data_IF_753157211905
#
_entry.id   IF_753157211905
#
_cell.length_a   1.000
_cell.length_b   1.000
_cell.length_c   1.000
_cell.angle_alpha   90.00
_cell.angle_beta   90.00
_cell.angle_gamma   90.00
#
_symmetry.space_group_name_H-M   'P 1'
#
loop_
_entity.id
_entity.type
_entity.pdbx_description
1 polymer ?
#
# COMPACT_ATOMS: atom_id res chain seq x y z
N UNK A 1 16.48 30.36 -16.77
CA UNK A 1 15.43 29.67 -16.28
C UNK A 1 14.04 30.87 -16.96
N UNK A 2 13.30 30.52 -17.87
CA UNK A 2 12.55 31.52 -18.40
C UNK A 2 11.46 31.57 -17.35
N UNK A 3 10.49 32.83 -17.11
CA UNK A 3 9.63 33.22 -15.89
C UNK A 3 8.25 32.07 -15.91
N UNK A 4 7.97 31.15 -16.81
CA UNK A 4 6.99 30.22 -17.10
C UNK A 4 7.72 29.01 -16.47
N UNK A 5 8.86 28.63 -16.21
CA UNK A 5 9.31 27.33 -15.62
C UNK A 5 9.39 28.19 -14.16
N UNK A 6 9.61 29.19 -13.45
CA UNK A 6 9.32 29.25 -12.05
C UNK A 6 8.17 29.62 -11.78
N UNK A 7 7.07 29.94 -12.49
CA UNK A 7 5.54 29.65 -12.28
C UNK A 7 5.71 28.54 -12.14
N UNK A 8 5.28 27.58 -13.27
CA UNK A 8 5.24 25.99 -12.86
C UNK A 8 5.78 25.16 -11.82
N UNK A 9 6.81 25.48 -11.13
CA UNK A 9 7.60 24.94 -9.96
C UNK A 9 6.86 25.47 -9.01
N UNK A 10 6.44 26.69 -8.92
CA UNK A 10 5.74 27.42 -7.78
C UNK A 10 4.42 26.87 -7.78
N UNK A 11 3.66 26.55 -8.67
CA UNK A 11 2.23 25.98 -8.93
C UNK A 11 2.25 24.51 -8.15
N UNK A 12 3.38 23.44 -8.55
CA UNK A 12 2.99 22.19 -8.49
C UNK A 12 3.95 22.03 -6.58
N UNK A 13 4.51 23.12 -6.23
CA UNK A 13 5.10 23.21 -4.74
C UNK A 13 4.01 23.83 -3.79
N UNK A 14 2.74 24.35 -4.32
CA UNK A 14 1.53 25.01 -3.76
C UNK A 14 0.73 23.32 -3.57
N UNK A 15 0.76 22.46 -4.92
CA UNK A 15 0.02 21.41 -4.90
C UNK A 15 0.21 20.46 -4.01
N UNK A 16 1.88 20.23 -3.29
CA UNK A 16 2.26 19.54 -2.47
C UNK A 16 1.57 19.22 -1.57
N UNK A 17 1.52 20.64 -0.97
CA UNK A 17 1.14 21.17 0.54
C UNK A 17 -0.50 20.32 0.81
N UNK A 18 -1.35 20.47 -0.65
CA UNK A 18 -2.71 20.62 -0.81
C UNK A 18 -3.28 19.41 -1.04
N UNK A 19 -2.48 18.41 -1.42
CA UNK A 19 -3.17 17.06 -2.61
C UNK A 19 -3.39 16.02 -1.34
N UNK A 20 -4.39 15.43 -1.19
CA UNK A 20 -4.84 14.32 -0.95
C UNK A 20 -4.53 13.30 -1.72
N UNK A 21 -4.22 12.00 -1.13
CA UNK A 21 -4.09 10.70 -1.34
C UNK A 21 -5.52 9.71 -1.88
N UNK A 22 -5.43 9.27 -2.84
CA UNK A 22 -6.63 8.15 -2.69
C UNK A 22 -5.62 6.81 -2.85
N UNK A 23 -6.27 6.06 -2.07
CA UNK A 23 -5.42 4.49 -2.15
C UNK A 23 -6.88 3.47 -2.65
N UNK A 24 -6.64 2.89 -3.74
CA UNK A 24 -7.81 1.68 -4.32
C UNK A 24 -7.79 0.57 -3.27
N UNK A 25 -9.33 -0.15 -2.74
CA UNK A 25 -8.80 -1.28 -2.83
C UNK A 25 -8.66 -2.33 -3.66
N UNK A 26 -7.70 -2.88 -3.69
CA UNK A 26 -6.82 -4.19 -4.19
C UNK A 26 -6.63 -5.45 -2.92
N UNK A 27 -7.22 -5.91 -2.27
CA UNK A 27 -6.54 -7.03 -1.06
C UNK A 27 -5.56 -7.24 -0.91
N UNK A 28 -5.06 -9.06 -1.54
CA UNK A 28 -3.22 -8.26 -1.34
C UNK A 28 -2.02 -7.88 -2.09
N UNK A 29 -2.83 -7.04 -3.13
CA UNK A 29 -1.92 -6.22 -3.68
C UNK A 29 -1.73 -4.77 -2.97
N UNK A 30 -2.30 -5.07 -1.60
CA UNK A 30 -2.05 -3.93 -0.90
C UNK A 30 -0.54 -3.91 -0.78
N UNK A 31 0.10 -4.49 -0.70
CA UNK A 31 2.08 -3.98 -0.96
C UNK A 31 2.11 -3.26 -1.72
N UNK A 32 1.83 -3.05 -2.58
CA UNK A 32 2.25 -2.15 -3.82
C UNK A 32 1.62 -0.64 -3.10
N UNK A 33 0.79 -0.87 -2.72
CA UNK A 33 0.29 0.77 -1.65
C UNK A 33 1.60 1.16 -0.94
N UNK A 34 1.92 -0.21 0.07
CA UNK A 34 3.13 0.39 0.51
C UNK A 34 4.36 0.52 -0.14
N UNK A 35 4.74 -0.36 -0.91
CA UNK A 35 5.99 0.81 -1.87
C UNK A 35 5.58 2.35 -2.38
N UNK A 36 4.45 2.69 -2.96
CA UNK A 36 4.31 3.94 -3.28
C UNK A 36 4.24 4.60 -2.20
N UNK A 37 3.89 4.46 -0.71
CA UNK A 37 3.83 5.38 0.35
C UNK A 37 5.44 5.54 0.94
N UNK A 38 6.29 4.53 0.76
CA UNK A 38 8.03 4.49 1.04
C UNK A 38 8.09 5.44 0.20
N UNK A 39 8.21 5.36 -1.18
CA UNK A 39 8.77 5.94 -1.87
C UNK A 39 8.39 8.27 -1.72
N UNK A 40 7.28 7.89 -1.63
CA UNK A 40 6.34 9.22 -1.07
C UNK A 40 7.20 9.70 0.56
N UNK A 41 7.09 8.89 1.70
CA UNK A 41 7.34 9.43 2.81
C UNK A 41 8.55 9.79 2.67
N UNK A 42 9.93 9.08 2.02
CA UNK A 42 11.33 9.03 1.42
C UNK A 42 11.53 10.55 0.51
N UNK A 43 10.39 10.93 -0.76
CA UNK A 43 10.95 11.97 -1.13
C UNK A 43 10.18 13.11 -1.16
N UNK A 44 8.61 12.55 -0.79
CA UNK A 44 7.22 14.36 -0.51
C UNK A 44 6.72 13.74 0.76
N UNK A 45 7.46 13.95 1.81
CA UNK A 45 6.67 13.47 2.87
C UNK A 45 5.48 14.62 3.55
N UNK A 46 5.49 15.83 2.59
CA UNK A 46 4.19 16.80 2.76
C UNK A 46 2.72 15.62 2.30
N UNK A 47 3.37 15.21 1.39
CA UNK A 47 1.93 14.46 1.19
C UNK A 47 1.14 13.51 1.98
N UNK A 48 2.01 13.25 2.75
CA UNK A 48 1.40 12.13 3.30
C UNK A 48 0.65 12.92 5.08
N UNK A 49 0.99 14.62 4.66
CA UNK A 49 0.15 15.18 5.92
C UNK A 49 -0.73 15.18 5.48
N UNK A 50 -1.55 15.86 4.62
CA UNK A 50 -2.94 15.73 4.09
C UNK A 50 -3.81 14.77 4.10
N UNK A 51 -5.13 14.70 3.95
CA UNK A 51 -6.08 13.62 4.26
C UNK A 51 -5.87 12.64 3.13
N UNK A 52 -6.44 11.45 3.74
CA UNK A 52 -5.52 10.20 2.55
C UNK A 52 -6.99 9.01 2.82
N UNK A 53 -7.01 9.08 1.41
CA UNK A 53 -8.56 8.17 1.50
C UNK A 53 -8.47 7.03 0.79
N UNK A 54 -9.15 5.82 1.63
CA UNK A 54 -8.85 4.65 0.79
C UNK A 54 -10.24 3.61 0.86
N UNK A 55 -10.24 2.47 0.20
CA UNK A 55 -11.41 1.31 0.20
C UNK A 55 -10.80 0.43 0.83
N UNK A 56 -10.82 -0.90 1.31
CA UNK A 56 -10.43 -2.05 1.93
C UNK A 56 -9.45 -2.53 2.44
N UNK A 57 -8.53 -3.02 1.83
CA UNK A 57 -7.03 -2.91 2.11
C UNK A 57 -6.34 -1.86 1.87
N UNK A 58 -6.82 -1.06 0.76
CA UNK A 58 -6.32 0.75 0.60
C UNK A 58 -6.38 1.46 2.23
N UNK A 59 -7.52 1.44 2.77
CA UNK A 59 -8.27 2.01 4.33
C UNK A 59 -7.23 1.57 5.04
N UNK A 60 -6.74 0.13 5.18
CA UNK A 60 -5.53 -0.41 5.90
C UNK A 60 -4.45 0.12 5.91
N UNK A 61 -4.03 0.47 4.89
CA UNK A 61 -2.72 1.58 4.18
C UNK A 61 -2.85 2.58 5.08
N UNK A 62 -3.76 3.47 4.21
CA UNK A 62 -4.06 4.67 4.62
C UNK A 62 -4.07 5.35 6.29
N UNK A 63 -4.49 4.34 7.56
CA UNK A 63 -4.47 4.41 8.24
C UNK A 63 -3.30 4.11 9.08
N UNK A 64 -2.22 3.18 8.47
CA UNK A 64 -1.09 2.88 8.88
C UNK A 64 -0.09 4.19 8.81
N UNK A 65 -0.08 4.36 7.23
CA UNK A 65 0.60 5.88 7.05
C UNK A 65 0.47 6.86 7.95
N UNK A 66 -0.98 6.84 8.16
CA UNK A 66 -1.22 8.23 9.37
C UNK A 66 -1.18 8.36 10.53
N UNK A 67 -0.74 7.07 11.44
CA UNK A 67 -0.35 6.91 12.59
C UNK A 67 1.38 6.59 12.10
N UNK A 68 1.48 6.81 11.69
CA UNK A 68 3.46 7.07 11.11
C UNK A 68 3.95 5.25 11.33
N UNK A 69 3.49 3.77 11.34
CA UNK A 69 3.41 3.12 11.40
C UNK A 69 4.66 2.90 10.62
N UNK A 70 5.59 2.01 10.99
CA UNK A 70 6.65 1.69 10.37
C UNK A 70 6.45 0.36 9.28
N UNK A 71 6.70 1.62 7.76
CA UNK A 71 6.57 0.67 6.38
C UNK A 71 7.23 -0.95 6.55
N UNK A 72 8.63 -0.95 7.20
CA UNK A 72 8.88 -2.53 7.02
C UNK A 72 8.36 -3.09 7.98
N UNK A 73 8.08 -2.86 9.43
CA UNK A 73 7.12 -3.64 10.11
C UNK A 73 5.76 -4.24 9.69
N UNK A 74 4.94 -2.98 9.13
CA UNK A 74 3.79 -3.31 8.27
C UNK A 74 4.11 -4.46 7.11
N UNK A 75 5.47 -4.32 6.16
CA UNK A 75 5.45 -5.59 5.77
C UNK A 75 5.53 -6.89 5.79
N UNK A 76 6.51 -6.73 6.94
CA UNK A 76 6.43 -8.22 7.55
C UNK A 76 5.39 -8.93 8.28
N UNK A 77 4.71 -7.93 8.55
CA UNK A 77 3.17 -8.05 9.15
C UNK A 77 2.29 -8.94 8.13
N UNK A 78 2.33 -7.91 7.18
CA UNK A 78 1.39 -8.06 5.50
C UNK A 78 1.71 -10.00 5.31
N UNK A 79 3.45 -10.00 5.00
CA UNK A 79 4.13 -11.41 4.75
C UNK A 79 3.66 -12.58 5.96
N UNK A 80 3.46 -11.77 6.98
CA UNK A 80 2.95 -13.26 7.78
C UNK A 80 1.45 -13.20 7.59
N UNK A 81 0.09 -12.88 7.66
CA UNK A 81 -0.58 -12.97 6.76
C UNK A 81 -0.84 -13.60 6.16
N UNK A 82 -0.52 -13.48 5.03
CA UNK A 82 -0.10 -14.21 3.77
C UNK A 82 0.43 -15.69 3.78
N UNK A 83 1.66 -15.81 4.88
CA UNK A 83 1.77 -16.99 4.81
C UNK A 83 0.76 -17.77 5.83
N UNK A 84 0.10 -17.13 6.41
CA UNK A 84 -0.80 -17.51 7.91
C UNK A 84 -1.53 -18.08 6.78
N UNK A 85 -2.59 -17.60 5.73
CA UNK A 85 -3.32 -17.76 4.88
C UNK A 85 -2.76 -19.10 4.03
N UNK A 86 -1.91 -19.00 3.53
CA UNK A 86 -1.73 -20.05 2.50
C UNK A 86 -1.28 -21.20 3.20
N UNK A 87 -1.40 -21.23 4.45
CA UNK A 87 -0.82 -22.89 5.20
C UNK A 87 -2.26 -23.35 5.30
N UNK A 88 -3.50 -22.72 5.57
CA UNK A 88 -4.81 -23.58 5.32
C UNK A 88 -4.91 -24.13 3.79
N UNK A 89 -5.96 -25.26 3.66
CA UNK A 89 -6.18 -25.94 2.26
C UNK A 89 -7.19 -24.87 2.45
N UNK A 90 -7.10 -24.34 0.35
CA UNK A 90 -8.19 -23.69 0.27
C UNK A 90 -7.93 -21.88 0.67
N UNK A 91 -7.26 -21.34 1.57
CA UNK A 91 -6.78 -20.28 1.59
C UNK A 91 -7.73 -19.07 2.58
N UNK A 92 -7.98 -18.42 2.29
CA UNK A 92 -9.30 -17.61 2.95
C UNK A 92 -10.41 -18.27 2.74
N UNK A 93 -11.13 -18.99 2.10
CA UNK A 93 -12.27 -20.32 1.85
C UNK A 93 -12.14 -20.98 2.69
N UNK A 94 -11.05 -21.35 3.69
CA UNK A 94 -11.17 -22.44 4.80
C UNK A 94 -12.48 -21.87 5.50
N UNK A 95 -13.36 -23.23 6.19
CA UNK A 95 -13.74 -22.74 7.11
C UNK A 95 -13.52 -22.19 8.13
N UNK A 96 -12.52 -22.96 8.55
CA UNK A 96 -11.84 -22.70 10.02
C UNK A 96 -10.56 -21.48 9.92
N UNK A 97 -11.20 -20.58 9.42
CA UNK A 97 -10.39 -19.58 8.91
C UNK A 97 -11.57 -17.90 9.24
N UNK A 98 -11.54 -17.44 9.61
CA UNK A 98 -11.66 -15.94 10.32
C UNK A 98 -10.76 -14.50 9.85
N UNK A 99 -10.96 -14.10 8.56
CA UNK A 99 -10.37 -13.20 7.49
C UNK A 99 -10.46 -12.04 8.69
N UNK A 100 -11.46 -11.66 8.73
CA UNK A 100 -11.82 -10.72 9.55
C UNK A 100 -11.52 -10.42 10.89
N UNK A 101 -11.63 -11.66 11.68
CA UNK A 101 -11.06 -11.61 13.44
C UNK A 101 -9.37 -11.39 13.03
N UNK A 102 -8.67 -12.22 12.09
CA UNK A 102 -7.34 -11.89 12.10
C UNK A 102 -7.13 -10.79 11.63
N UNK A 103 -7.77 -9.72 10.99
CA UNK A 103 -7.48 -8.10 10.32
C UNK A 103 -7.63 -7.41 11.70
N UNK A 104 -8.78 -8.03 12.67
CA UNK A 104 -8.95 -7.01 13.83
C UNK A 104 -7.79 -6.99 14.60
N UNK A 105 -7.44 -8.36 14.88
CA UNK A 105 -6.17 -8.72 15.68
C UNK A 105 -4.94 -7.74 15.32
N UNK A 106 -4.92 -8.05 14.29
CA UNK A 106 -3.44 -7.42 13.48
C UNK A 106 -3.76 -6.12 13.34
N UNK A 107 -4.72 -5.26 13.64
CA UNK A 107 -4.77 -4.33 13.10
C UNK A 107 -4.43 -3.34 14.69
N UNK A 108 -5.45 -3.92 15.66
CA UNK A 108 -4.73 -4.30 17.11
C UNK A 108 -3.78 -4.17 17.56
N UNK A 109 -3.40 -4.66 17.12
CA UNK A 109 -1.37 -4.71 17.55
C UNK A 109 -0.49 -3.51 17.18
N UNK A 110 -0.92 -3.61 15.59
CA UNK A 110 0.00 -2.65 14.44
C UNK A 110 -0.45 -1.16 15.04
N UNK A 111 -1.23 -0.77 15.21
CA UNK A 111 -2.17 0.56 15.34
C UNK A 111 -1.73 1.14 16.98
N UNK A 112 -1.11 2.11 17.09
CA UNK A 112 -1.33 2.73 18.47
C UNK A 112 -2.47 3.07 19.15
N UNK A 113 -2.53 3.22 20.36
CA UNK A 113 -3.54 3.52 21.41
C UNK A 113 -4.77 4.85 20.58
N UNK A 114 -3.61 5.63 20.15
CA UNK A 114 -4.18 7.05 19.80
C UNK A 114 -4.25 6.75 18.10
N UNK A 115 -4.43 5.95 17.53
CA UNK A 115 -5.16 5.94 16.22
C UNK A 115 -6.03 6.51 15.99
N UNK A 116 -7.21 6.61 16.67
CA UNK A 116 -8.46 6.65 16.57
C UNK A 116 -8.27 8.60 16.39
N UNK A 117 -7.34 9.57 17.16
CA UNK A 117 -7.37 10.52 17.13
C UNK A 117 -6.57 10.94 16.10
N UNK A 118 -5.24 10.00 15.48
CA UNK A 118 -4.63 10.96 14.55
C UNK A 118 -5.47 10.44 12.97
N UNK A 119 -6.42 9.45 13.53
CA UNK A 119 -7.14 8.96 12.11
C UNK A 119 -8.30 9.94 11.83
N UNK A 120 -9.01 10.89 12.53
CA UNK A 120 -10.02 12.00 12.62
C UNK A 120 -9.78 13.00 12.02
N UNK A 121 -10.51 13.18 10.97
CA UNK A 121 -10.45 13.92 9.73
C UNK A 121 -9.27 14.08 8.99
N UNK A 122 -8.71 13.08 8.87
CA UNK A 122 -7.24 12.57 8.28
C UNK A 122 -7.60 11.23 7.28
N UNK A 123 -8.35 10.35 7.71
CA UNK A 123 -8.64 9.09 7.01
C UNK A 123 -10.05 9.30 6.77
N UNK A 124 -10.18 9.08 5.33
CA UNK A 124 -11.46 9.04 5.04
C UNK A 124 -11.65 7.15 4.14
N UNK A 125 -12.53 6.37 4.95
CA UNK A 125 -12.72 5.38 4.65
C UNK A 125 -13.72 4.78 4.08
N UNK A 126 -13.90 4.58 2.88
CA UNK A 126 -15.07 4.35 1.75
C UNK A 126 -15.85 2.82 2.03
N UNK A 127 -17.16 3.11 2.50
CA UNK A 127 -17.78 1.58 2.85
C UNK A 127 -19.03 1.64 1.91
N UNK A 128 -19.73 0.32 1.65
CA UNK A 128 -20.91 0.55 1.02
C UNK A 128 -21.62 0.14 2.34
N UNK A 129 -22.65 0.81 2.13
CA UNK A 129 -23.99 0.71 3.11
C UNK A 129 -24.95 -0.64 2.54
N UNK A 130 -24.86 -1.31 3.37
CA UNK A 130 -25.82 -2.89 3.18
C UNK A 130 -26.93 -2.87 2.56
N UNK A 131 -27.88 -1.75 3.31
CA UNK A 131 -29.43 -1.57 2.94
C UNK A 131 -29.74 -1.49 1.70
N UNK A 132 -28.87 -0.13 1.05
CA UNK A 132 -29.42 -0.07 -0.01
C UNK A 132 -28.03 0.50 -1.00
N UNK A 133 -26.80 0.05 -0.70
CA UNK A 133 -25.98 -0.18 -1.52
C UNK A 133 -25.24 0.71 -2.45
N UNK A 134 -25.25 2.00 -0.96
CA UNK A 134 -24.43 3.18 -1.28
C UNK A 134 -23.66 3.54 -0.61
N UNK A 135 -22.66 4.01 -1.22
CA UNK A 135 -21.46 4.74 -0.51
C UNK A 135 -21.50 5.92 0.52
N UNK A 136 -20.47 5.01 1.60
CA UNK A 136 -20.63 6.08 3.04
C UNK A 136 -18.69 6.30 2.89
N UNK A 137 -18.87 7.91 3.05
CA UNK A 137 -17.37 7.76 3.97
C UNK A 137 -17.30 8.35 5.03
N UNK A 138 -16.77 7.27 6.09
CA UNK A 138 -16.38 7.42 7.36
C UNK A 138 -15.04 7.81 7.87
N UNK A 139 -14.85 9.18 8.71
CA UNK A 139 -13.74 10.01 8.44
C UNK A 139 -13.90 10.34 9.99
N UNK A 140 -14.81 10.04 11.11
CA UNK A 140 -15.14 10.27 12.25
C UNK A 140 -15.13 9.12 13.21
N UNK A 141 -13.54 8.53 14.08
CA UNK A 141 -13.42 7.91 15.23
C UNK A 141 -13.25 8.17 16.51
N UNK A 142 -14.27 7.22 17.40
CA UNK A 142 -14.27 8.19 18.90
C UNK A 142 -13.07 7.29 20.15
N UNK A 143 -12.69 5.79 19.24
CA UNK A 143 -12.51 4.70 19.73
C UNK A 143 -11.14 4.75 18.99
N UNK A 144 -10.04 3.79 19.11
CA UNK A 144 -9.53 2.82 18.26
C UNK A 144 -10.32 1.45 17.76
N UNK A 145 -10.74 1.18 18.91
CA UNK A 145 -12.00 0.07 18.28
C UNK A 145 -12.63 0.33 16.94
N UNK A 146 -13.85 2.09 17.45
CA UNK A 146 -14.54 2.03 16.52
C UNK A 146 -13.77 2.36 14.62
N UNK A 147 -12.56 2.78 14.91
CA UNK A 147 -11.75 2.67 13.88
C UNK A 147 -11.59 1.71 13.44
N UNK A 148 -11.14 0.66 13.98
CA UNK A 148 -10.81 -0.55 13.89
C UNK A 148 -12.27 -1.54 13.19
N UNK A 149 -13.26 -1.27 13.46
CA UNK A 149 -14.49 -1.41 13.04
C UNK A 149 -14.75 -0.96 11.54
N UNK A 150 -14.68 0.40 11.69
CA UNK A 150 -14.90 0.97 10.52
C UNK A 150 -13.90 0.52 9.45
N UNK A 151 -12.62 -0.18 9.28
CA UNK A 151 -11.50 -0.61 8.48
C UNK A 151 -12.05 -1.96 8.07
N UNK A 152 -12.59 -2.35 9.00
CA UNK A 152 -13.23 -4.29 9.41
C UNK A 152 -14.62 -3.89 8.06
N UNK A 153 -15.43 -2.85 8.20
CA UNK A 153 -16.26 -2.71 7.79
C UNK A 153 -16.16 -2.19 5.79
N UNK A 154 -14.98 -1.70 5.30
CA UNK A 154 -14.56 -1.43 4.55
C UNK A 154 -13.89 -2.72 3.55
N UNK A 155 -13.13 -3.78 4.57
CA UNK A 155 -13.06 -4.93 3.77
C UNK A 155 -13.54 -5.73 4.24
N UNK A 156 -15.11 -5.74 4.29
CA UNK A 156 -15.85 -6.82 4.48
C UNK A 156 -16.30 -7.45 3.18
N UNK A 157 -15.91 -8.38 2.22
CA UNK A 157 -16.69 -8.76 1.02
C UNK A 157 -17.38 -10.61 1.21
N UNK A 158 -18.66 -10.11 1.78
CA UNK A 158 -19.81 -11.02 1.48
C UNK A 158 -19.14 -12.45 1.11
N UNK A 159 -19.46 -13.43 1.73
CA UNK A 159 -18.75 -14.91 1.56
C UNK A 159 -17.30 -15.24 2.16
N UNK A 160 -16.42 -13.95 1.36
CA UNK A 160 -14.97 -14.11 1.41
C UNK A 160 -14.66 -13.78 2.69
N UNK A 161 -14.98 -12.31 3.40
CA UNK A 161 -15.00 -12.10 4.71
C UNK A 161 -15.70 -13.06 5.69
N UNK A 162 -16.29 -13.95 4.82
CA UNK A 162 -17.44 -14.83 5.94
C UNK A 162 -18.53 -14.53 5.90
N UNK A 163 -19.73 -14.68 6.79
CA UNK A 163 -21.27 -15.08 6.84
C UNK A 163 -21.46 -13.86 7.82
N UNK A 164 -20.75 -13.26 9.18
CA UNK A 164 -21.38 -12.59 10.03
C UNK A 164 -20.64 -10.87 9.65
N UNK A 165 -21.58 -10.41 9.05
CA UNK A 165 -21.59 -8.73 9.25
C UNK A 165 -21.31 -7.82 10.10
N UNK A 166 -20.01 -7.08 9.65
CA UNK A 166 -19.71 -6.01 10.11
C UNK A 166 -20.65 -4.94 10.80
N UNK A 167 -20.66 -4.56 11.24
CA UNK A 167 -21.50 -3.30 11.82
C UNK A 167 -20.38 -1.69 12.24
N UNK A 168 -20.97 -0.91 12.18
CA UNK A 168 -20.55 0.43 12.36
C UNK A 168 -21.41 1.13 13.09
N UNK A 169 -21.72 1.78 14.10
CA UNK A 169 -22.58 2.78 14.72
C UNK A 169 -23.98 2.07 14.66
N UNK A 170 -24.15 0.79 14.55
CA UNK A 170 -25.22 0.31 14.75
C UNK A 170 -26.10 -0.61 13.22
N UNK A 171 -25.27 0.48 12.04
CA UNK A 171 -25.21 0.06 10.94
C UNK A 171 -24.61 -0.98 10.30
N UNK A 172 -25.19 -2.15 9.03
CA UNK A 172 -24.29 -2.90 8.79
C UNK A 172 -23.56 -2.15 7.30
N UNK A 173 -22.33 -2.87 6.94
CA UNK A 173 -21.46 -2.24 5.87
C UNK A 173 -20.88 -3.04 5.27
N UNK A 174 -20.21 -3.00 4.06
CA UNK A 174 -19.75 -4.37 3.60
C UNK A 174 -18.27 -3.42 2.58
N UNK A 175 -17.81 -4.19 1.95
CA UNK A 175 -16.26 -3.81 1.45
C UNK A 175 -17.25 -2.50 0.69
N UNK A 176 -16.08 -1.15 0.43
CA UNK A 176 -15.99 0.23 0.03
C UNK A 176 -15.77 -0.02 -1.22
N UNK A 177 -15.53 -0.86 -2.34
CA UNK A 177 -15.11 -1.57 -3.41
C UNK A 177 -16.46 -1.91 -4.00
N UNK A 178 -17.71 -2.08 -3.50
CA UNK A 178 -18.49 -2.44 -4.32
C UNK A 178 -19.41 -1.13 -4.57
N UNK A 179 -19.38 -0.18 -4.06
CA UNK A 179 -19.55 0.92 -4.59
C UNK A 179 -18.75 2.61 -4.52
N UNK A 180 -17.87 2.91 -4.11
CA UNK A 180 -16.63 3.11 -4.51
C UNK A 180 -15.49 2.78 -3.84
N UNK A 181 -14.43 2.38 -4.83
CA UNK A 181 -13.21 1.30 -4.62
C UNK A 181 -12.17 2.63 -4.66
N UNK A 182 -11.98 3.78 -5.01
CA UNK A 182 -11.03 4.90 -5.36
C UNK A 182 -11.79 6.06 -4.75
N UNK A 183 -12.03 6.84 -3.63
CA UNK A 183 -12.59 7.97 -3.30
C UNK A 183 -11.97 8.90 -3.26
N UNK A 184 -12.32 9.49 -4.43
CA UNK A 184 -12.48 11.21 -5.03
C UNK A 184 -12.39 12.00 -4.63
N UNK A 185 -12.11 12.87 -3.15
CA UNK A 185 -12.50 13.88 -2.38
C UNK A 185 -12.50 15.03 -2.68
N UNK A 186 -11.70 15.54 -3.74
CA UNK A 186 -11.18 16.95 -4.07
C UNK A 186 -10.90 17.07 -5.42
N UNK A 187 -10.27 18.23 -6.59
CA UNK A 187 -9.38 18.30 -7.50
C UNK A 187 -8.12 18.22 -7.63
N UNK A 188 -7.73 17.75 -6.30
CA UNK A 188 -5.80 17.74 -6.08
C UNK A 188 -6.07 16.25 -5.36
N UNK A 189 -6.58 15.98 -5.71
CA UNK A 189 -6.26 14.11 -5.39
C UNK A 189 -5.70 13.40 -5.88
N UNK A 190 -4.44 12.74 -5.50
CA UNK A 190 -3.81 11.95 -6.34
C UNK A 190 -4.08 10.43 -5.97
N UNK A 191 -4.88 9.86 -7.18
CA UNK A 191 -5.25 8.40 -6.98
C UNK A 191 -4.22 7.25 -7.67
N UNK A 192 -3.77 6.33 -6.25
CA UNK A 192 -3.01 5.11 -6.24
C UNK A 192 -3.39 3.63 -6.67
N UNK A 193 -3.31 3.10 -7.79
CA UNK A 193 -4.00 1.81 -8.25
C UNK A 193 -2.82 0.94 -8.35
N UNK A 194 -3.09 -0.55 -7.91
CA UNK A 194 -1.91 -1.55 -8.54
C UNK A 194 -2.11 -1.94 -9.44
N UNK A 195 -3.61 -1.35 -10.28
CA UNK A 195 -3.97 -2.00 -11.73
C UNK A 195 -3.72 -0.70 -12.52
N UNK A 196 -3.10 -1.04 -14.14
CA UNK A 196 -2.97 -0.30 -14.75
C UNK A 196 -4.04 0.39 -15.43
N UNK A 197 -4.58 1.42 -15.37
CA UNK A 197 -5.00 2.41 -15.70
C UNK A 197 -5.28 3.49 -15.79
N UNK A 198 -5.98 4.82 -15.49
CA UNK A 198 -5.97 6.35 -15.73
C UNK A 198 -5.44 6.75 -14.31
N UNK A 199 -5.18 5.77 -13.37
CA UNK A 199 -5.04 6.51 -11.84
C UNK A 199 -3.31 7.27 -12.28
N UNK A 200 -3.28 8.15 -10.91
CA UNK A 200 -1.67 9.02 -11.36
C UNK A 200 -0.85 8.24 -10.89
N UNK A 201 -0.46 7.05 -10.35
CA UNK A 201 0.45 6.15 -9.45
C UNK A 201 -0.49 4.85 -9.85
N UNK A 202 0.17 4.00 -11.21
CA UNK A 202 0.16 3.17 -11.07
C UNK A 202 0.54 2.51 -12.25
N UNK A 203 0.83 0.70 -12.16
CA UNK A 203 1.64 0.31 -13.18
C UNK A 203 1.75 0.71 -14.86
N UNK A 204 2.30 0.69 -15.33
CA UNK A 204 2.28 0.98 -17.05
C UNK A 204 2.42 -0.56 -17.47
N UNK A 205 1.55 -1.07 -18.35
CA UNK A 205 1.48 -2.31 -18.96
C UNK A 205 1.86 -2.09 -20.29
N UNK A 206 3.30 -2.37 -21.20
CA UNK A 206 3.20 -2.05 -22.61
C UNK A 206 2.45 -2.30 -23.55
N UNK A 207 1.33 -3.49 -23.16
CA UNK A 207 0.67 -4.11 -24.55
C UNK A 207 -0.31 -3.33 -24.73
N UNK A 208 0.19 -2.43 -25.78
CA UNK A 208 -0.77 -1.38 -26.53
C UNK A 208 -2.26 -1.91 -27.09
N UNK A 209 -2.43 -3.29 -26.70
CA UNK A 209 -3.57 -3.63 -27.69
C UNK A 209 -5.16 -3.61 -27.02
N UNK A 210 -5.22 -3.08 -25.67
CA UNK A 210 -6.42 -2.89 -25.16
C UNK A 210 -6.69 -1.24 -25.21
N UNK A 211 -7.40 -0.59 -26.06
CA UNK A 211 -7.79 0.73 -26.04
C UNK A 211 -9.77 0.32 -25.21
N UNK A 212 -9.85 -0.75 -24.37
CA UNK A 212 -10.97 -1.03 -23.45
C UNK A 212 -10.08 -0.87 -22.31
N UNK A 213 -10.75 0.09 -21.54
CA UNK A 213 -11.12 0.21 -20.45
C UNK A 213 -12.31 0.08 -19.44
N UNK A 214 -12.44 -0.51 -18.62
CA UNK A 214 -13.81 -0.46 -17.75
C UNK A 214 -13.58 -0.02 -16.25
N UNK A 215 -14.61 1.23 -16.06
CA UNK A 215 -14.73 1.73 -14.91
C UNK A 215 -15.12 0.66 -13.37
N UNK A 216 -14.31 0.16 -12.77
CA UNK A 216 -15.02 -0.38 -11.29
C UNK A 216 -15.01 0.50 -10.35
N UNK A 217 -16.42 0.57 -10.04
CA UNK A 217 -16.70 1.79 -8.77
C UNK A 217 -15.55 3.01 -8.55
N UNK A 218 -15.51 3.53 -9.45
CA UNK A 218 -14.56 4.85 -9.74
C UNK A 218 -12.98 4.70 -9.94
N UNK A 219 -12.26 3.04 -9.54
CA UNK A 219 -11.11 2.73 -10.26
C UNK A 219 -11.72 2.51 -11.61
N UNK A 220 -10.26 3.07 -12.86
CA UNK A 220 -10.36 3.10 -14.02
C UNK A 220 -9.42 1.17 -13.91
N UNK A 221 -9.51 0.73 -14.86
CA UNK A 221 -8.75 -0.63 -15.21
C UNK A 221 -8.51 -1.28 -16.38
N UNK A 222 -7.67 -1.54 -17.31
CA UNK A 222 -7.23 -1.35 -18.65
C UNK A 222 -7.60 -3.27 -18.64
N UNK A 223 -7.98 -3.71 -19.16
CA UNK A 223 -8.43 -4.76 -20.00
C UNK A 223 -7.37 -5.36 -20.60
N UNK A 224 -6.10 -5.65 -19.72
CA UNK A 224 -5.30 -6.34 -20.33
C UNK A 224 -4.50 -8.07 -19.54
N UNK A 225 -3.80 -8.78 -19.93
CA UNK A 225 -3.24 -9.90 -19.46
C UNK A 225 -3.30 -9.63 -17.75
N UNK A 226 -1.94 -8.96 -17.93
CA UNK A 226 -1.37 -8.78 -16.58
C UNK A 226 -2.20 -7.81 -16.06
N UNK A 227 -3.33 -7.36 -15.85
CA UNK A 227 -4.72 -6.86 -14.93
C UNK A 227 -5.24 -7.88 -14.74
N UNK A 228 -5.57 -8.91 -15.60
CA UNK A 228 -6.57 -10.06 -15.58
C UNK A 228 -5.37 -10.75 -13.78
N UNK A 229 -4.08 -10.95 -13.89
CA UNK A 229 -3.44 -11.80 -13.00
C UNK A 229 -3.40 -11.20 -12.21
N UNK A 230 -3.37 -9.50 -12.03
CA UNK A 230 -3.31 -8.74 -10.92
C UNK A 230 -4.76 -8.89 -10.14
N UNK A 231 -5.56 -8.96 -10.67
CA UNK A 231 -7.36 -8.84 -10.11
C UNK A 231 -7.55 -10.77 -9.51
N UNK A 232 -7.14 -11.59 -10.08
CA UNK A 232 -6.63 -12.84 -9.11
C UNK A 232 -5.75 -12.92 -8.21
N UNK A 233 -4.68 -12.12 -8.05
CA UNK A 233 -3.63 -11.67 -7.15
C UNK A 233 -4.22 -11.16 -5.86
N UNK A 234 -5.04 -10.48 -6.37
CA UNK A 234 -6.40 -9.27 -5.45
C UNK A 234 -6.45 -10.36 -3.97
N UNK A 235 -7.26 -11.06 -4.68
CA UNK A 235 -8.32 -12.15 -4.11
C UNK A 235 -7.69 -13.53 -3.62
N UNK A 236 -6.44 -14.18 -4.13
CA UNK A 236 -5.42 -15.31 -3.41
C UNK A 236 -3.98 -14.83 -3.18
N UNK A 237 -3.98 -15.24 -2.12
CA UNK A 237 -2.64 -14.67 -1.78
C UNK A 237 -1.38 -15.19 -2.27
N UNK A 238 -0.57 -13.75 -2.50
CA UNK A 238 0.64 -14.22 -3.46
C UNK A 238 1.53 -14.95 -3.09
N UNK A 239 2.64 -15.62 -3.55
CA UNK A 239 4.43 -15.50 -2.82
C UNK A 239 4.91 -14.31 -2.32
N UNK A 240 5.78 -14.58 -1.70
CA UNK A 240 6.62 -13.61 -1.33
C UNK A 240 7.46 -12.88 -2.01
N UNK A 241 8.11 -13.80 -2.88
CA UNK A 241 8.32 -13.09 -4.22
C UNK A 241 7.63 -11.97 -5.31
N UNK A 242 6.42 -12.29 -5.47
CA UNK A 242 5.37 -11.47 -5.60
C UNK A 242 5.17 -10.51 -5.22
N UNK A 243 5.18 -10.45 -3.93
CA UNK A 243 4.87 -9.45 -2.92
C UNK A 243 6.12 -8.54 -2.74
N UNK A 244 7.19 -8.95 -3.16
CA UNK A 244 8.71 -7.76 -2.77
C UNK A 244 8.64 -7.35 -4.73
N UNK A 245 8.27 -8.13 -5.74
CA UNK A 245 8.21 -7.56 -6.67
C UNK A 245 7.17 -6.09 -7.02
N UNK A 246 6.11 -6.25 -6.86
CA UNK A 246 4.70 -5.46 -6.76
C UNK A 246 5.19 -4.53 -5.29
N UNK A 247 5.80 -4.40 -4.48
CA UNK A 247 6.46 -3.59 -3.52
C UNK A 247 7.18 -2.62 -4.15
N UNK A 248 8.07 -3.19 -4.74
CA UNK A 248 9.05 -2.31 -5.53
C UNK A 248 8.43 -1.73 -7.14
N UNK A 249 7.87 -2.24 -7.63
CA UNK A 249 6.90 -1.74 -8.77
C UNK A 249 6.10 -0.25 -8.18
N UNK A 250 5.62 -0.81 -6.59
CA UNK A 250 4.48 0.66 -6.47
C UNK A 250 5.90 1.80 -6.36
N UNK A 251 7.00 1.24 -5.57
CA UNK A 251 7.69 2.24 -4.91
C UNK A 251 8.52 2.99 -6.42
N UNK A 252 8.90 2.33 -7.63
CA UNK A 252 9.55 3.26 -8.85
C UNK A 252 8.00 4.04 -9.62
N UNK A 253 7.21 3.20 -9.30
CA UNK A 253 6.00 4.27 -10.43
C UNK A 253 5.60 5.41 -9.63
N UNK A 254 5.71 5.58 -8.41
CA UNK A 254 5.22 6.28 -7.13
C UNK A 254 6.89 7.53 -7.29
N UNK A 255 7.59 7.12 -7.90
CA UNK A 255 8.83 7.52 -7.34
C UNK A 255 8.99 8.68 -9.30
N UNK A 256 8.61 7.83 -10.73
CA UNK A 256 8.21 8.40 -11.30
C UNK A 256 7.20 9.66 -11.55
N UNK A 257 5.80 9.57 -10.77
CA UNK A 257 5.21 10.38 -10.71
C UNK A 257 5.61 11.79 -10.07
N UNK A 258 6.44 11.52 -8.54
CA UNK A 258 6.92 12.66 -8.25
C UNK A 258 7.76 13.36 -8.90
N UNK A 259 8.98 12.69 -9.95
CA UNK A 259 9.59 13.31 -10.27
C UNK A 259 9.17 14.06 -11.69
N UNK A 260 8.51 13.36 -12.76
CA UNK A 260 6.87 14.14 -13.60
C UNK A 260 6.56 15.29 -13.10
N UNK A 261 6.07 15.02 -11.93
CA UNK A 261 5.24 16.00 -11.84
C UNK A 261 6.43 17.48 -10.56
N UNK A 262 7.45 17.18 -10.54
CA UNK A 262 8.47 18.24 -9.84
C UNK A 262 8.18 18.23 -8.24
N UNK A 263 7.84 16.82 -7.77
CA UNK A 263 7.52 17.39 -6.64
C UNK A 263 9.37 16.62 -5.92
N UNK A 264 10.25 15.81 -6.89
CA UNK A 264 11.54 16.03 -6.14
C UNK A 264 12.58 16.19 -7.97
N UNK A 265 13.85 16.10 -7.25
CA UNK A 265 14.75 16.55 -8.40
C UNK A 265 15.48 15.21 -9.48
N UNK A 266 15.06 15.59 -10.27
CA UNK A 266 15.66 14.54 -11.33
C UNK A 266 16.78 13.66 -11.38
N UNK A 267 18.03 14.52 -10.08
CA UNK A 267 18.73 13.09 -10.13
C UNK A 267 18.82 12.03 -9.61
N UNK A 268 17.95 11.81 -8.81
CA UNK A 268 17.10 10.58 -7.95
C UNK A 268 16.74 9.38 -9.09
N UNK A 269 16.13 9.78 -10.10
CA UNK A 269 15.87 8.24 -11.17
C UNK A 269 16.77 7.48 -11.52
N UNK A 270 17.87 8.41 -11.66
CA UNK A 270 19.58 7.87 -12.52
C UNK A 270 19.77 6.50 -12.00
N UNK A 271 19.92 6.85 -10.37
CA UNK A 271 20.95 6.00 -9.65
C UNK A 271 19.98 4.28 -9.42
N UNK A 272 18.78 4.36 -9.54
CA UNK A 272 17.84 2.81 -9.03
C UNK A 272 17.87 1.77 -9.86
N UNK A 273 18.35 2.10 -11.43
CA UNK A 273 17.89 1.17 -12.18
C UNK A 273 18.87 0.00 -12.15
N UNK A 274 20.10 0.72 -12.11
CA UNK A 274 21.51 -0.77 -12.76
C UNK A 274 21.82 -1.34 -10.91
N UNK A 275 21.75 -0.69 -10.20
CA UNK A 275 22.69 -1.52 -9.06
C UNK A 275 21.87 -2.33 -8.02
N UNK A 276 20.50 -2.51 -8.49
CA UNK A 276 19.43 -3.35 -7.33
C UNK A 276 19.28 -4.52 -8.37
N UNK A 277 19.15 -4.77 -9.22
CA UNK A 277 19.02 -6.07 -10.50
C UNK A 277 20.40 -6.84 -10.38
N UNK A 278 21.70 -6.65 -10.06
CA UNK A 278 22.79 -7.28 -9.60
C UNK A 278 22.71 -8.08 -8.64
N UNK A 279 22.46 -7.21 -7.46
CA UNK A 279 22.77 -7.66 -6.73
C UNK A 279 21.53 -8.68 -6.10
N UNK A 280 20.70 -9.02 -6.75
CA UNK A 280 19.31 -9.43 -6.26
C UNK A 280 19.82 -10.99 -6.96
N UNK A 281 20.25 -11.25 -7.81
CA UNK A 281 20.51 -12.56 -8.54
C UNK A 281 21.87 -12.96 -7.33
N UNK A 282 22.55 -12.92 -7.05
CA UNK A 282 24.04 -13.16 -5.99
C UNK A 282 23.23 -13.67 -5.02
N UNK A 283 22.34 -12.80 -4.30
CA UNK A 283 21.83 -13.28 -3.06
C UNK A 283 20.89 -14.38 -2.75
N UNK A 284 19.85 -14.65 -4.05
CA UNK A 284 18.85 -15.51 -4.19
C UNK A 284 19.79 -16.92 -4.51
N UNK A 285 20.98 -16.72 -5.30
CA UNK A 285 21.92 -17.99 -5.42
C UNK A 285 22.84 -18.63 -3.98
N UNK A 286 23.13 -17.43 -3.23
CA UNK A 286 23.74 -18.06 -1.98
C UNK A 286 23.04 -18.60 -1.10
N UNK A 287 21.63 -18.23 -0.74
CA UNK A 287 20.82 -18.55 -0.42
C UNK A 287 20.42 -19.88 -0.03
N UNK A 288 20.34 -20.29 -1.70
CA UNK A 288 19.78 -21.83 -1.76
C UNK A 288 20.46 -22.44 -1.76
N UNK A 289 22.26 -22.03 -1.92
CA UNK A 289 23.08 -23.10 -1.66
C UNK A 289 23.86 -23.11 0.04
N UNK A 290 22.94 -22.18 0.38
CA UNK A 290 23.16 -22.40 2.79
C UNK A 290 21.69 -23.02 3.07
N UNK A 291 21.25 -23.74 3.12
CA UNK A 291 19.98 -24.18 3.60
C UNK A 291 19.77 -25.80 3.42
N UNK A 292 20.03 -26.52 4.55
CA UNK A 292 19.98 -28.48 4.38
C UNK A 292 18.70 -28.42 4.56
N UNK A 293 18.49 -29.32 3.54
CA UNK A 293 17.19 -29.76 3.08
C UNK A 293 15.87 -30.75 3.37
N UNK A 294 16.17 -30.44 5.23
CA UNK A 294 14.74 -30.94 6.34
C UNK A 294 14.63 -30.08 7.25
N UNK A 295 13.69 -29.27 6.84
CA UNK A 295 12.15 -29.14 7.59
C UNK A 295 11.62 -27.87 6.69
N UNK A 296 10.48 -28.10 6.14
CA UNK A 296 9.66 -27.43 5.08
C UNK A 296 9.33 -26.27 6.26
N UNK A 297 8.81 -26.04 7.24
CA UNK A 297 8.71 -25.26 8.48
C UNK A 297 9.52 -23.90 8.79
N UNK A 298 10.69 -24.38 9.34
CA UNK A 298 11.47 -23.48 9.11
C UNK A 298 12.29 -22.61 7.63
N UNK A 299 12.08 -23.55 6.70
CA UNK A 299 12.49 -22.54 5.22
C UNK A 299 11.23 -21.52 4.78
N UNK A 300 9.94 -22.19 5.63
CA UNK A 300 9.05 -20.92 5.36
C UNK A 300 8.99 -19.72 5.82
N UNK A 301 9.46 -19.80 7.57
CA UNK A 301 9.96 -18.50 8.52
C UNK A 301 11.01 -17.80 7.85
N UNK A 302 12.29 -18.18 7.46
CA UNK A 302 13.18 -17.87 6.79
C UNK A 302 13.09 -17.11 5.66
N UNK A 303 12.45 -17.73 4.72
CA UNK A 303 11.82 -16.69 3.83
C UNK A 303 11.03 -15.49 4.08
N UNK A 304 10.19 -15.01 5.22
CA UNK A 304 9.58 -13.82 5.21
C UNK A 304 10.88 -12.72 6.11
N UNK A 305 11.56 -13.88 7.33
CA UNK A 305 12.26 -12.90 7.94
C UNK A 305 13.30 -11.93 6.79
N UNK A 306 13.53 -12.75 5.57
CA UNK A 306 14.93 -12.29 4.97
C UNK A 306 14.19 -11.07 3.16
N UNK A 307 12.41 -11.26 3.49
CA UNK A 307 12.23 -11.12 2.29
C UNK A 307 12.06 -9.16 3.16
N UNK A 308 11.43 -9.49 5.06
CA UNK A 308 11.79 -8.56 5.44
C UNK A 308 12.87 -7.63 5.56
N UNK A 309 13.96 -8.11 5.70
CA UNK A 309 15.78 -7.67 5.62
C UNK A 309 15.75 -7.53 4.14
N UNK A 310 15.32 -7.81 2.83
CA UNK A 310 15.45 -6.89 1.92
C UNK A 310 14.46 -5.58 1.71
N UNK A 311 13.42 -6.08 2.53
CA UNK A 311 12.72 -4.26 2.06
C UNK A 311 13.21 -3.43 2.61
N UNK A 312 14.43 -3.57 3.98
CA UNK A 312 14.55 -3.16 5.05
C UNK A 312 15.81 -2.43 4.46
N UNK A 313 16.86 -3.64 3.20
CA UNK A 313 17.97 -3.00 2.76
C UNK A 313 17.54 -1.93 1.48
N UNK A 314 16.34 -2.63 0.88
CA UNK A 314 16.28 -1.10 -0.38
C UNK A 314 15.89 -0.13 0.29
N UNK A 315 15.31 0.07 1.66
CA UNK A 315 14.97 1.13 2.50
C UNK A 315 16.70 1.99 2.88
N UNK A 316 17.17 1.25 2.66
CA UNK A 316 18.25 1.45 3.70
C UNK A 316 19.71 1.96 3.31
N UNK A 317 19.87 1.16 1.44
CA UNK A 317 20.90 1.71 0.93
C UNK A 317 21.24 3.08 -0.08
N UNK A 318 19.83 3.66 0.18
CA UNK A 318 19.54 4.98 -0.34
C UNK A 318 20.43 5.99 0.45
N UNK A 319 20.28 5.60 1.74
CA UNK A 319 20.65 6.73 2.66
C UNK A 319 22.37 6.73 2.49
N UNK A 320 23.05 6.06 2.35
CA UNK A 320 24.32 6.16 1.58
C UNK A 320 24.85 6.80 0.86
N UNK A 321 24.00 7.21 -0.69
CA UNK A 321 24.29 7.30 -1.70
C UNK A 321 24.12 9.07 -1.91
N UNK A 322 23.74 9.88 -0.94
CA UNK A 322 23.60 11.33 -1.09
C UNK A 322 24.68 12.31 -0.92
N UNK A 323 24.70 12.81 -1.89
CA UNK A 323 26.03 13.94 -1.41
C UNK A 323 26.44 14.64 -0.31
N UNK A 324 27.23 14.74 0.41
CA UNK A 324 27.47 15.09 1.29
C UNK A 324 27.04 16.69 1.93
N UNK A 325 26.24 17.23 0.81
CA UNK A 325 25.53 18.74 1.01
C UNK A 325 24.09 18.45 1.83
N UNK A 326 23.03 17.11 1.85
CA UNK A 326 21.90 16.88 2.18
C UNK A 326 22.28 16.14 3.30
N UNK A 327 23.10 15.58 3.63
CA UNK A 327 22.94 14.52 4.87
C UNK A 327 23.08 15.35 6.34
N UNK A 328 22.42 17.23 6.15
CA UNK A 328 22.76 17.55 7.58
C UNK A 328 20.69 18.00 7.82
N UNK A 329 20.28 17.50 6.95
CA UNK A 329 18.50 16.92 7.87
C UNK A 329 18.54 15.56 8.11
N UNK A 330 18.80 14.93 8.20
CA UNK A 330 18.34 13.73 7.81
C UNK A 330 18.84 12.95 9.37
N UNK A 331 19.34 13.64 10.54
CA UNK A 331 20.29 13.09 11.51
C UNK A 331 19.48 12.11 12.74
N UNK A 332 17.72 12.31 12.28
CA UNK A 332 16.94 11.23 13.16
C UNK A 332 16.51 10.15 12.68
N UNK A 333 17.12 9.48 12.37
CA UNK A 333 17.09 8.30 10.84
C UNK A 333 17.66 7.06 11.46
N UNK A 334 18.73 7.32 12.17
CA UNK A 334 19.69 6.28 11.94
C UNK A 334 19.75 6.16 13.41
N UNK A 335 19.02 6.69 14.08
CA UNK A 335 18.65 6.11 15.59
C UNK A 335 17.55 5.39 16.51
N UNK A 336 16.94 4.74 15.27
CA UNK A 336 15.55 3.82 15.04
C UNK A 336 15.57 2.74 14.96
N UNK A 337 16.99 1.98 14.62
CA UNK A 337 17.16 0.89 13.66
C UNK A 337 17.82 -0.05 14.44
N UNK A 338 18.52 0.48 15.46
CA UNK A 338 19.12 -0.51 16.66
C UNK A 338 18.58 -0.45 17.90
N UNK A 339 17.39 -0.32 18.36
CA UNK A 339 16.45 -0.29 19.63
C UNK A 339 15.37 -1.20 19.49
#
# INVERSE_FOLDING_TARGET
MSASGVRIVNANRERIYKASLSLSGCGFLSIYHAGVCAAIKEYAPQLLQNRISGASAGSIIAAGVICNVCISHAARFFLSVVSEIRSYTFGVLNRDFDLMKMVRTKLNAILPANAHELCTGRLRISVTRFRDMENVILDEFCTKDELIDAICCSCFIPVYGGFVYPTFRDEIYIDGGASDNQPVTDTDTITVSPFSGESDICPTDEESASLFEWNFAGTSIRLTANNLYRAALCLFPPSAEECASMCRSGFNDALKFLVNNGFTSNAICISVDIDLLTNFNQISEAVDAAVPSNSAIFKKSYQNEEIAGYIDAILATKTTQLPHSIQSGSSSFTFFLLS
#
